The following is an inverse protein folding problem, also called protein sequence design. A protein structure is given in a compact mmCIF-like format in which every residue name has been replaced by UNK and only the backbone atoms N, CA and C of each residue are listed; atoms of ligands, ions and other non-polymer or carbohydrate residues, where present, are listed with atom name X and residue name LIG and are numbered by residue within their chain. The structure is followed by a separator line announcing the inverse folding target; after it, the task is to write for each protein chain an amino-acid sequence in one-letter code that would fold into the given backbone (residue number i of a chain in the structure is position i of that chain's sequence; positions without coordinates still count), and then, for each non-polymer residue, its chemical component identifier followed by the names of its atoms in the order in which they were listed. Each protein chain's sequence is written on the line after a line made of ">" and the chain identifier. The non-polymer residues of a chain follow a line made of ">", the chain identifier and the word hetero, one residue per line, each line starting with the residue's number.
data_IF_448478323369
#
_entry.id   IF_448478323369
#
_cell.length_a   1.000
_cell.length_b   1.000
_cell.length_c   1.000
_cell.angle_alpha   90.00
_cell.angle_beta   90.00
_cell.angle_gamma   90.00
#
_symmetry.space_group_name_H-M   'P 1'
#
loop_
_entity.id
_entity.type
_entity.pdbx_description
1 polymer ?
#
# COMPACT_ATOMS: atom_id res chain seq x y z
N UNK A 1 9.61 31.36 19.17
CA UNK A 1 9.65 31.03 20.43
C UNK A 1 8.67 29.79 21.18
N UNK A 2 9.38 28.85 21.41
CA UNK A 2 8.49 27.69 21.77
C UNK A 2 8.36 28.06 22.63
N UNK A 3 6.70 27.92 22.88
CA UNK A 3 5.90 27.80 24.16
C UNK A 3 6.10 26.71 24.88
N UNK A 4 7.22 26.85 25.58
CA UNK A 4 7.58 25.33 27.24
C UNK A 4 6.18 25.30 27.94
N UNK A 5 5.20 24.19 27.25
CA UNK A 5 4.34 23.93 27.64
C UNK A 5 4.08 22.19 27.85
N UNK A 6 3.66 21.53 29.07
CA UNK A 6 3.25 20.04 28.87
C UNK A 6 2.67 19.73 27.89
N UNK A 7 3.35 18.42 26.83
CA UNK A 7 2.70 17.94 25.99
C UNK A 7 1.73 17.07 26.75
N UNK A 8 0.12 16.72 25.79
CA UNK A 8 -0.77 15.82 26.48
C UNK A 8 -0.17 15.02 26.68
N UNK A 9 -0.68 14.13 28.10
CA UNK A 9 -0.26 13.29 28.72
C UNK A 9 -1.69 12.67 29.13
N UNK A 10 -1.74 11.39 29.06
CA UNK A 10 -2.70 10.77 28.85
C UNK A 10 -2.87 8.78 29.71
N UNK A 11 -3.71 8.37 30.94
CA UNK A 11 -3.54 6.99 31.03
C UNK A 11 -4.07 6.08 30.66
N UNK A 12 -3.53 4.51 30.73
CA UNK A 12 -4.61 3.55 29.93
C UNK A 12 -5.89 3.64 30.56
N UNK A 13 -6.46 3.11 29.49
CA UNK A 13 -8.04 3.02 30.10
C UNK A 13 -8.30 1.81 31.22
N UNK A 14 -8.65 2.14 32.37
CA UNK A 14 -9.39 1.22 33.60
C UNK A 14 -10.90 1.70 33.70
N UNK A 15 -11.49 0.41 33.74
CA UNK A 15 -12.83 0.26 34.30
C UNK A 15 -13.57 0.72 34.73
N UNK A 16 -13.19 2.66 35.26
CA UNK A 16 -13.38 3.68 36.31
C UNK A 16 -12.65 4.79 35.25
N UNK A 17 -12.24 4.36 33.67
CA UNK A 17 -12.05 5.86 33.10
C UNK A 17 -11.13 5.56 32.61
N UNK A 18 -10.21 6.89 32.47
CA UNK A 18 -9.02 7.51 32.09
C UNK A 18 -8.77 9.02 32.59
N UNK A 19 -7.43 9.49 32.47
CA UNK A 19 -7.05 10.50 33.10
C UNK A 19 -6.15 11.31 32.02
N UNK A 20 -6.88 12.84 31.31
CA UNK A 20 -6.47 13.03 30.71
C UNK A 20 -5.61 14.77 30.92
N UNK A 21 -4.78 15.05 31.02
CA UNK A 21 -4.41 16.42 31.04
C UNK A 21 -3.52 17.18 29.69
N UNK A 22 -4.73 17.74 29.52
CA UNK A 22 -4.88 18.60 28.22
C UNK A 22 -3.44 19.98 27.97
N UNK A 23 -2.58 19.87 27.46
CA UNK A 23 -1.60 20.63 27.07
C UNK A 23 -1.95 22.11 25.98
N UNK A 24 -0.95 22.50 25.35
CA UNK A 24 -1.00 24.16 25.32
C UNK A 24 -1.97 23.65 23.50
N UNK A 25 -2.51 24.69 23.36
CA UNK A 25 -3.74 23.81 22.08
C UNK A 25 -4.47 23.16 22.10
N UNK A 26 -4.76 22.22 23.39
CA UNK A 26 -5.70 21.73 23.31
C UNK A 26 -7.12 22.20 24.32
N UNK A 27 -8.21 21.83 24.13
CA UNK A 27 -9.26 22.27 24.53
C UNK A 27 -10.56 21.20 24.94
N UNK A 28 -11.41 21.42 26.24
CA UNK A 28 -12.48 20.38 26.24
C UNK A 28 -13.55 21.12 25.95
N UNK A 29 -14.62 20.99 25.69
CA UNK A 29 -16.13 21.42 25.32
C UNK A 29 -16.88 20.73 27.04
N UNK A 30 -17.03 21.80 27.82
CA UNK A 30 -17.77 22.07 28.75
C UNK A 30 -19.24 21.65 29.05
N UNK A 31 -19.84 22.45 27.65
CA UNK A 31 -21.41 22.37 27.79
C UNK A 31 -21.61 21.93 26.71
N UNK A 32 -22.06 20.37 26.32
CA UNK A 32 -22.39 20.34 24.82
C UNK A 32 -23.33 18.47 24.78
N UNK A 33 -23.89 18.64 24.03
CA UNK A 33 -24.96 17.12 23.49
C UNK A 33 -23.79 15.82 23.63
N UNK A 34 -23.48 15.28 24.07
CA UNK A 34 -22.77 14.04 23.57
C UNK A 34 -22.80 13.35 22.97
N UNK A 35 -22.36 13.22 21.40
CA UNK A 35 -22.33 12.96 20.41
C UNK A 35 -22.63 11.76 19.75
N UNK A 36 -22.40 10.42 20.60
CA UNK A 36 -22.82 9.17 21.03
C UNK A 36 -24.21 8.96 21.98
N UNK A 37 -23.69 9.75 23.40
CA UNK A 37 -25.22 9.20 24.17
C UNK A 37 -26.24 9.72 24.05
N UNK A 38 -25.85 11.16 22.95
CA UNK A 38 -27.05 12.06 22.68
C UNK A 38 -27.73 12.97 24.07
N UNK A 39 -27.11 13.02 25.54
CA UNK A 39 -27.51 13.24 26.09
C UNK A 39 -26.32 14.59 26.74
N UNK A 40 -27.13 15.56 27.12
CA UNK A 40 -25.83 16.52 27.77
C UNK A 40 -24.85 15.96 29.30
N UNK A 41 -23.70 16.63 28.25
CA UNK A 41 -22.89 16.94 29.66
C UNK A 41 -23.54 16.66 30.91
N UNK A 42 -23.21 16.07 32.06
CA UNK A 42 -23.71 16.48 33.22
C UNK A 42 -22.00 16.80 34.12
N UNK A 43 -22.41 17.81 35.55
CA UNK A 43 -21.22 17.79 36.43
C UNK A 43 -21.62 18.18 37.63
N UNK A 44 -21.33 17.14 38.69
CA UNK A 44 -21.46 17.69 39.74
C UNK A 44 -20.95 18.89 40.28
N UNK A 45 -20.52 19.51 39.81
CA UNK A 45 -19.92 21.24 40.12
C UNK A 45 -19.59 21.25 38.89
N UNK A 46 -20.45 22.50 38.26
CA UNK A 46 -20.07 22.78 37.41
C UNK A 46 -18.59 23.84 36.82
N UNK A 47 -18.13 23.67 35.68
CA UNK A 47 -16.84 24.00 35.44
C UNK A 47 -17.13 26.00 36.02
N UNK A 48 -17.95 26.46 35.72
CA UNK A 48 -17.76 27.78 35.70
C UNK A 48 -18.10 28.24 36.90
N UNK A 49 -18.02 27.26 37.78
CA UNK A 49 -18.34 27.87 39.47
C UNK A 49 -17.37 28.24 40.25
N UNK A 50 -15.67 27.57 39.15
CA UNK A 50 -14.61 27.83 39.44
C UNK A 50 -13.97 28.83 38.92
N UNK A 51 -13.10 29.91 39.85
CA UNK A 51 -12.77 30.70 39.28
C UNK A 51 -11.22 30.47 38.91
N UNK A 52 -10.82 30.85 37.58
CA UNK A 52 -9.26 30.19 37.49
C UNK A 52 -7.94 30.68 37.65
N UNK A 53 -8.16 32.07 38.96
CA UNK A 53 -7.06 32.39 39.86
C UNK A 53 -7.69 31.42 41.35
N UNK A 54 -8.40 30.52 41.33
CA UNK A 54 -8.76 30.09 42.81
C UNK A 54 -8.13 28.58 42.80
N UNK A 55 -7.69 28.10 41.15
CA UNK A 55 -7.65 27.02 40.95
C UNK A 55 -5.84 26.35 41.18
N UNK A 56 -5.79 25.48 41.79
CA UNK A 56 -3.97 25.17 42.23
C UNK A 56 -3.61 24.90 41.01
N UNK A 57 -2.14 25.60 40.85
CA UNK A 57 -1.11 25.84 40.24
C UNK A 57 -0.64 24.28 40.07
N UNK A 58 -0.91 23.49 39.11
CA UNK A 58 0.02 21.98 39.29
C UNK A 58 1.56 22.01 38.32
N UNK A 59 2.31 21.50 39.45
CA UNK A 59 3.61 21.05 38.72
C UNK A 59 3.93 19.97 38.67
N UNK A 60 5.11 19.74 37.60
CA UNK A 60 5.21 18.41 36.59
C UNK A 60 5.25 17.62 38.10
N UNK A 61 5.42 17.30 39.16
CA UNK A 61 5.49 16.26 39.35
C UNK A 61 4.13 15.82 40.47
N UNK A 62 3.80 17.09 40.54
CA UNK A 62 2.08 17.06 40.63
C UNK A 62 1.05 16.09 39.89
N UNK A 63 1.39 16.52 38.17
CA UNK A 63 0.81 15.49 37.46
C UNK A 63 1.34 14.06 37.47
N UNK A 64 2.58 13.52 37.56
CA UNK A 64 2.76 12.39 37.83
C UNK A 64 2.51 11.91 39.04
N UNK A 65 2.57 12.51 40.30
CA UNK A 65 1.64 11.71 41.41
C UNK A 65 0.50 11.25 41.21
N UNK A 66 -0.50 12.48 40.38
CA UNK A 66 -1.98 12.12 39.62
C UNK A 66 -1.95 10.99 39.19
N UNK A 67 -1.35 10.65 38.12
CA UNK A 67 -0.87 9.40 37.05
C UNK A 67 -0.73 8.02 38.03
N UNK A 68 0.19 8.05 39.21
CA UNK A 68 0.13 7.50 40.11
C UNK A 68 -0.59 7.04 40.58
N UNK A 69 -1.57 8.15 41.57
CA UNK A 69 -2.52 7.68 42.26
C UNK A 69 -3.31 6.98 41.90
N UNK A 70 -3.62 7.57 40.51
CA UNK A 70 -4.60 6.87 39.63
C UNK A 70 -4.71 5.76 39.05
N UNK A 71 -3.26 5.03 38.88
CA UNK A 71 -3.40 3.99 38.61
C UNK A 71 -3.18 2.78 39.54
N UNK A 72 -3.31 3.45 40.83
CA UNK A 72 -3.02 2.39 41.82
C UNK A 72 -4.55 2.58 42.99
N UNK A 73 -5.22 3.56 42.55
CA UNK A 73 -7.01 3.67 42.62
C UNK A 73 -7.62 2.72 42.04
N UNK A 74 -7.20 2.83 40.35
CA UNK A 74 -7.83 2.28 39.29
C UNK A 74 -7.64 0.75 39.08
N UNK A 75 -8.83 0.07 38.41
CA UNK A 75 -8.46 -1.61 38.04
C UNK A 75 -8.12 -1.18 36.31
N UNK A 76 -6.82 -1.83 36.05
CA UNK A 76 -6.67 -1.69 34.90
C UNK A 76 -7.81 -2.27 34.17
N UNK A 77 -8.19 -2.19 32.79
CA UNK A 77 -8.78 -3.00 31.92
C UNK A 77 -7.58 -4.04 31.56
N UNK A 78 -7.37 -5.07 32.02
CA UNK A 78 -7.02 -6.26 31.18
C UNK A 78 -7.78 -6.74 30.06
N UNK A 79 -7.47 -5.70 28.88
CA UNK A 79 -8.03 -6.56 27.63
C UNK A 79 -7.07 -7.92 27.86
N UNK A 80 -8.04 -9.33 27.87
CA UNK A 80 -7.62 -10.40 28.03
C UNK A 80 -7.05 -10.36 26.19
N UNK A 81 -5.47 -10.84 26.06
CA UNK A 81 -4.92 -10.96 25.22
C UNK A 81 -5.97 -12.09 24.17
N UNK A 82 -6.76 -11.17 23.18
CA UNK A 82 -7.53 -11.68 22.67
C UNK A 82 -6.65 -12.80 21.93
N UNK A 83 -6.75 -14.26 22.25
CA UNK A 83 -6.00 -15.03 21.29
C UNK A 83 -6.11 -14.70 19.59
N UNK A 84 -4.89 -14.62 19.02
CA UNK A 84 -4.87 -14.79 17.75
C UNK A 84 -5.64 -15.85 16.79
N UNK A 85 -6.90 -15.53 17.09
CA UNK A 85 -8.18 -16.35 16.51
C UNK A 85 -7.58 -17.07 14.96
N UNK A 86 -7.77 -17.85 14.77
CA UNK A 86 -7.67 -18.16 12.92
C UNK A 86 -8.53 -17.84 12.29
N UNK A 87 -8.30 -17.03 10.94
CA UNK A 87 -8.64 -16.17 10.42
C UNK A 87 -10.44 -17.32 10.06
N UNK A 88 -11.22 -16.69 10.23
CA UNK A 88 -12.63 -17.58 9.95
C UNK A 88 -12.90 -16.83 8.53
N UNK A 89 -13.39 -17.61 7.69
CA UNK A 89 -14.09 -17.17 6.68
C UNK A 89 -14.80 -16.26 6.83
N UNK A 90 -14.95 -15.09 6.49
CA UNK A 90 -15.91 -14.16 6.19
C UNK A 90 -16.51 -14.31 5.48
N UNK A 91 -18.01 -14.15 5.05
CA UNK A 91 -19.48 -14.20 4.41
C UNK A 91 -19.53 -12.89 3.20
N UNK A 92 -18.29 -12.79 2.42
CA UNK A 92 -18.64 -12.14 1.36
C UNK A 92 -19.42 -12.35 0.47
N UNK A 93 -20.38 -11.73 0.67
CA UNK A 93 -21.66 -12.02 -0.40
C UNK A 93 -21.29 -11.50 -1.90
N UNK A 94 -20.48 -12.25 -2.53
CA UNK A 94 -20.53 -12.53 -4.29
C UNK A 94 -19.41 -11.67 -4.68
N UNK A 95 -18.97 -10.52 -3.95
CA UNK A 95 -18.42 -9.56 -3.94
C UNK A 95 -16.41 -10.35 -4.61
N UNK A 96 -16.12 -10.20 -5.49
CA UNK A 96 -14.31 -10.47 -5.68
C UNK A 96 -13.84 -9.53 -4.80
N UNK A 97 -12.74 -10.67 -4.10
CA UNK A 97 -11.54 -10.22 -3.01
C UNK A 97 -10.51 -9.67 -4.20
N UNK A 98 -9.60 -8.97 -4.16
CA UNK A 98 -8.60 -8.26 -4.82
C UNK A 98 -7.49 -9.25 -4.53
N UNK A 99 -6.37 -8.93 -5.47
CA UNK A 99 -4.93 -9.77 -5.08
C UNK A 99 -3.98 -8.73 -4.42
N UNK A 100 -3.13 -9.76 -3.90
CA UNK A 100 -1.86 -8.47 -3.43
C UNK A 100 -1.73 -7.45 -4.14
N UNK A 101 -1.19 -7.79 -5.50
CA UNK A 101 -1.19 -6.95 -6.58
C UNK A 101 -1.94 -6.07 -7.18
N UNK A 102 -3.15 -6.25 -7.34
CA UNK A 102 -4.30 -5.35 -7.41
C UNK A 102 -3.89 -4.41 -6.24
N UNK A 103 -3.98 -4.68 -5.09
CA UNK A 103 -3.80 -4.08 -3.71
C UNK A 103 -2.70 -2.96 -3.76
N UNK A 104 -1.41 -3.62 -4.32
CA UNK A 104 -0.72 -2.58 -4.41
C UNK A 104 -0.58 -1.52 -5.55
N UNK A 105 -1.75 -2.18 -7.00
CA UNK A 105 -1.40 -1.38 -8.00
C UNK A 105 -2.22 -0.04 -7.56
N UNK A 106 -3.51 -0.16 -6.48
CA UNK A 106 -4.70 1.23 -5.96
C UNK A 106 -3.36 1.53 -5.17
N UNK A 107 -2.89 0.81 -4.09
CA UNK A 107 -1.60 1.64 -3.59
C UNK A 107 -0.43 2.55 -4.23
N UNK A 108 -0.80 2.05 -5.72
CA UNK A 108 0.27 3.16 -6.20
C UNK A 108 -0.20 4.62 -6.97
N UNK A 109 -1.74 4.07 -6.76
CA UNK A 109 -2.38 5.49 -7.54
C UNK A 109 -2.61 6.15 -5.84
N UNK A 110 -2.53 6.15 -4.73
CA UNK A 110 -2.22 7.07 -3.83
C UNK A 110 -1.03 7.27 -3.20
N UNK A 111 -0.70 8.83 -3.52
CA UNK A 111 0.66 9.30 -3.61
C UNK A 111 0.83 10.06 -2.32
N UNK A 112 1.66 10.97 -1.91
CA UNK A 112 2.36 10.68 -0.62
C UNK A 112 1.27 11.63 0.26
N UNK A 113 0.39 12.59 -0.43
CA UNK A 113 -1.10 12.98 0.12
C UNK A 113 -1.89 12.16 0.84
N UNK A 114 -1.40 10.88 0.78
CA UNK A 114 -2.24 9.92 1.19
C UNK A 114 -1.79 9.38 2.59
N UNK A 115 -0.02 9.17 2.11
CA UNK A 115 0.13 8.98 3.14
C UNK A 115 1.08 9.79 4.65
N UNK A 116 1.14 11.06 3.76
CA UNK A 116 1.35 11.97 4.88
C UNK A 116 0.59 12.86 5.26
N UNK A 117 -1.15 12.70 4.78
CA UNK A 117 -2.44 12.92 5.08
C UNK A 117 -2.66 12.60 6.80
N UNK A 118 -4.02 13.37 6.81
CA UNK A 118 -4.50 12.81 8.18
C UNK A 118 -5.05 11.46 8.55
N UNK A 119 -5.24 11.45 9.85
CA UNK A 119 -5.84 10.13 10.34
C UNK A 119 -6.31 9.42 9.49
N UNK A 120 -7.74 10.55 9.12
CA UNK A 120 -9.03 10.30 8.15
C UNK A 120 -8.89 9.98 6.87
N UNK A 121 -7.71 9.89 6.35
CA UNK A 121 -6.84 9.73 4.83
C UNK A 121 -6.19 8.79 4.37
N UNK A 122 -5.44 8.46 6.18
CA UNK A 122 -4.50 7.01 6.36
C UNK A 122 -5.19 5.89 6.37
N UNK A 123 -5.93 6.15 7.44
CA UNK A 123 -7.07 4.93 8.20
C UNK A 123 -7.80 4.36 7.23
N UNK A 124 -8.84 4.93 6.10
CA UNK A 124 -9.55 4.20 5.39
C UNK A 124 -8.52 3.11 4.27
N UNK A 125 -7.28 3.75 3.98
CA UNK A 125 -6.98 2.61 3.01
C UNK A 125 -5.97 1.84 3.55
N UNK A 126 -5.78 1.39 4.97
CA UNK A 126 -5.23 0.44 5.48
C UNK A 126 -6.35 -0.42 6.31
N UNK A 127 -7.53 -0.40 6.54
CA UNK A 127 -8.79 -0.83 6.74
C UNK A 127 -8.82 -1.36 5.47
N UNK A 128 -9.37 -1.21 4.30
CA UNK A 128 -9.83 -1.50 2.95
C UNK A 128 -8.90 -2.48 2.62
N UNK A 129 -6.97 -2.61 2.77
CA UNK A 129 -6.36 -3.57 3.03
C UNK A 129 -7.01 -4.72 3.72
N UNK A 130 -7.08 -3.74 5.22
CA UNK A 130 -7.01 -5.40 5.87
C UNK A 130 -8.71 -6.21 5.66
N UNK A 131 -8.99 -5.14 4.87
CA UNK A 131 -10.64 -6.10 4.61
C UNK A 131 -10.42 -7.06 3.23
N UNK A 132 -9.91 -6.54 2.55
CA UNK A 132 -9.48 -7.58 1.19
C UNK A 132 -8.64 -9.10 1.74
N UNK A 133 -7.26 -8.80 2.31
CA UNK A 133 -7.03 -9.41 2.61
C UNK A 133 -7.39 -10.23 4.42
N UNK A 134 -8.74 -9.50 4.85
CA UNK A 134 -8.64 -10.72 5.99
C UNK A 134 -7.74 -10.49 7.29
N UNK A 135 -6.90 -9.44 7.65
CA UNK A 135 -5.97 -9.25 8.06
C UNK A 135 -4.78 -9.99 8.01
N UNK A 136 -4.55 -10.84 7.12
CA UNK A 136 -3.45 -11.96 6.61
C UNK A 136 -1.76 -11.09 6.86
N UNK A 137 -1.23 -11.76 7.12
CA UNK A 137 0.54 -11.50 7.43
C UNK A 137 0.73 -10.55 5.58
N UNK A 138 0.60 -11.42 4.89
CA UNK A 138 1.23 -10.94 3.56
C UNK A 138 0.58 -9.14 3.72
N UNK A 139 -1.13 -9.22 4.29
CA UNK A 139 -1.80 -8.13 3.79
C UNK A 139 -0.94 -6.84 4.76
N UNK A 140 -0.72 -7.91 6.17
CA UNK A 140 -0.55 -6.24 7.10
C UNK A 140 1.11 -5.58 6.59
N UNK A 141 2.08 -6.36 5.85
CA UNK A 141 3.23 -6.22 5.37
C UNK A 141 3.18 -5.00 3.91
N UNK A 142 1.93 -5.60 3.28
CA UNK A 142 1.41 -4.93 2.20
C UNK A 142 1.06 -3.29 2.68
N UNK A 143 0.21 -3.36 3.96
CA UNK A 143 -0.07 -1.57 4.30
C UNK A 143 1.16 -1.32 5.06
N UNK A 144 2.29 -2.07 5.63
CA UNK A 144 2.99 -1.20 6.50
C UNK A 144 3.81 -0.43 5.18
N UNK A 145 4.41 -1.62 4.43
CA UNK A 145 5.33 -0.77 3.73
C UNK A 145 4.76 0.26 2.88
N UNK A 146 3.57 0.63 2.50
CA UNK A 146 2.70 1.59 2.01
C UNK A 146 2.88 2.84 2.94
N UNK A 147 2.84 2.75 4.41
CA UNK A 147 2.73 3.95 4.80
C UNK A 147 3.96 4.03 5.71
N UNK A 148 4.78 3.17 5.40
CA UNK A 148 6.41 3.53 5.55
C UNK A 148 6.78 4.62 4.54
N UNK A 149 6.16 4.90 3.23
CA UNK A 149 6.41 5.62 2.54
C UNK A 149 6.26 7.24 2.93
N UNK A 150 5.37 7.81 4.18
CA UNK A 150 4.82 8.64 4.91
C UNK A 150 5.91 9.01 5.83
N UNK A 151 6.37 10.46 5.96
CA UNK A 151 7.32 11.08 7.04
C UNK A 151 6.69 11.04 8.34
N UNK A 152 5.84 10.60 8.55
CA UNK A 152 5.18 10.71 10.01
C UNK A 152 4.80 9.26 10.64
N UNK A 153 5.25 8.24 9.97
CA UNK A 153 5.03 6.66 10.04
C UNK A 153 5.47 5.99 11.54
N UNK A 154 4.88 5.29 12.39
CA UNK A 154 4.88 5.23 13.36
C UNK A 154 4.94 3.66 13.95
N UNK A 155 5.75 2.70 14.12
CA UNK A 155 5.33 1.32 13.58
C UNK A 155 4.89 0.47 14.84
N UNK A 156 4.88 1.50 15.73
CA UNK A 156 3.78 1.08 17.14
C UNK A 156 2.65 1.20 16.87
N UNK A 157 2.20 3.05 16.39
CA UNK A 157 0.98 3.35 16.28
C UNK A 157 0.47 2.67 15.23
N UNK A 158 1.03 1.83 13.90
CA UNK A 158 0.64 1.32 12.59
C UNK A 158 0.07 0.00 13.49
N UNK A 159 1.20 -0.73 14.31
CA UNK A 159 0.24 -2.51 14.71
C UNK A 159 -0.48 -2.22 15.88
N UNK A 160 -0.60 -0.90 16.40
CA UNK A 160 -1.64 -1.13 17.29
C UNK A 160 -2.80 -1.13 16.56
N UNK A 161 -3.11 0.46 15.54
CA UNK A 161 -4.16 0.60 14.47
C UNK A 161 -4.18 -1.11 13.69
N UNK A 162 -3.95 -1.81 13.15
CA UNK A 162 -4.33 -3.04 12.72
C UNK A 162 -4.18 -4.31 13.79
N UNK A 163 -4.39 -3.92 14.78
CA UNK A 163 -4.74 -5.03 15.81
C UNK A 163 -6.49 -4.59 15.88
N UNK A 164 -6.91 -3.49 16.19
CA UNK A 164 -8.05 -2.72 16.53
C UNK A 164 -9.42 -3.31 15.17
N UNK A 165 -8.87 -3.74 14.15
CA UNK A 165 -9.70 -4.00 12.68
C UNK A 165 -10.06 -5.40 13.45
N UNK A 166 -11.43 -5.26 12.64
CA UNK A 166 -12.32 -6.84 12.39
C UNK A 166 -12.75 -6.50 11.58
N UNK A 167 -12.90 -8.10 10.46
CA UNK A 167 -13.40 -8.70 9.58
C UNK A 167 -15.20 -8.89 9.60
N UNK A 168 -15.98 -8.93 11.25
CA UNK A 168 -17.35 -9.58 11.39
C UNK A 168 -17.93 -8.39 10.73
N UNK A 169 -18.89 -8.87 9.65
CA UNK A 169 -20.23 -7.90 9.06
C UNK A 169 -21.55 -8.46 10.06
N UNK A 170 -21.17 -9.05 11.28
CA UNK A 170 -22.53 -9.13 12.35
C UNK A 170 -22.15 -8.74 13.26
N UNK A 171 -23.06 -7.49 13.35
CA UNK A 171 -23.91 -6.65 14.62
C UNK A 171 -23.29 -5.72 15.47
N UNK A 172 -22.27 -4.96 14.86
CA UNK A 172 -21.19 -3.76 14.86
C UNK A 172 -21.70 -2.73 14.14
N UNK A 173 -22.71 -1.69 13.75
CA UNK A 173 -22.39 -0.56 13.11
C UNK A 173 -22.21 0.05 13.22
N UNK A 174 -21.17 0.25 14.27
CA UNK A 174 -20.93 1.39 14.75
C UNK A 174 -19.21 2.09 14.46
N UNK A 175 -18.59 0.65 13.77
CA UNK A 175 -17.36 0.96 13.54
C UNK A 175 -17.17 1.21 12.22
N UNK A 176 -16.79 2.31 12.03
CA UNK A 176 -15.98 2.89 10.77
C UNK A 176 -15.13 1.46 10.18
N UNK A 177 -15.44 1.24 9.20
CA UNK A 177 -14.56 -0.10 8.29
C UNK A 177 -14.59 0.86 6.57
N UNK A 178 -13.53 0.80 6.47
CA UNK A 178 -13.53 0.78 5.02
C UNK A 178 -13.24 -0.03 3.77
N UNK A 179 -13.69 -0.27 2.86
CA UNK A 179 -13.61 -1.87 1.79
C UNK A 179 -12.93 -0.82 0.35
N UNK A 180 -11.97 -1.49 -0.14
CA UNK A 180 -11.76 -0.82 -1.56
C UNK A 180 -12.89 0.11 -2.14
N UNK A 181 -14.11 -0.99 -1.92
CA UNK A 181 -15.32 -0.45 -2.91
C UNK A 181 -15.44 1.06 -2.41
N UNK A 182 -15.89 1.66 -1.12
CA UNK A 182 -15.33 2.76 -0.52
C UNK A 182 -14.44 3.67 -0.88
N UNK A 183 -13.42 3.43 -0.90
CA UNK A 183 -12.26 4.33 -0.88
C UNK A 183 -12.57 4.31 -2.77
N UNK A 184 -12.53 3.25 -3.81
CA UNK A 184 -12.83 3.95 -5.20
C UNK A 184 -14.27 4.81 -5.13
N UNK A 185 -15.30 4.35 -4.25
CA UNK A 185 -16.65 5.51 -4.90
C UNK A 185 -15.89 6.88 -4.50
N UNK A 186 -14.85 7.11 -3.37
CA UNK A 186 -14.94 8.31 -3.05
C UNK A 186 -13.37 8.94 -3.84
N UNK A 187 -12.70 7.86 -4.49
CA UNK A 187 -11.27 8.63 -5.17
C UNK A 187 -11.44 7.88 -6.22
N UNK A 188 -12.75 7.77 -7.56
CA UNK A 188 -12.95 6.59 -8.72
C UNK A 188 -12.01 7.81 -9.48
N UNK A 189 -11.72 8.75 -9.56
CA UNK A 189 -10.97 9.39 -10.35
C UNK A 189 -9.52 9.45 -10.64
N UNK A 190 -8.79 8.95 -9.14
CA UNK A 190 -7.63 8.11 -9.14
C UNK A 190 -7.05 6.98 -9.62
N UNK A 191 -8.13 6.31 -9.73
CA UNK A 191 -7.55 5.10 -10.46
C UNK A 191 -8.44 4.63 -11.55
N UNK A 192 -7.25 4.42 -12.84
CA UNK A 192 -7.31 3.49 -13.82
C UNK A 192 -8.63 3.07 -13.78
N UNK A 193 -9.32 3.53 -15.09
CA UNK A 193 -10.79 2.39 -15.17
C UNK A 193 -10.31 0.97 -15.78
N UNK A 194 -9.35 0.85 -15.86
CA UNK A 194 -9.19 -0.63 -16.42
C UNK A 194 -8.54 -1.48 -15.48
N UNK A 195 -8.55 -1.03 -14.08
CA UNK A 195 -8.21 -1.61 -12.86
C UNK A 195 -9.48 -1.88 -12.21
N UNK A 196 -10.74 -1.24 -12.17
CA UNK A 196 -12.19 -1.54 -12.05
C UNK A 196 -12.72 -2.65 -13.05
N UNK A 197 -12.03 -2.93 -13.73
CA UNK A 197 -12.46 -4.37 -14.87
C UNK A 197 -12.03 -5.15 -14.21
N UNK A 198 -13.03 -6.45 -15.24
CA UNK A 198 -12.60 -7.70 -14.80
C UNK A 198 -11.39 -8.52 -14.75
N UNK A 199 -10.89 -9.71 -14.16
CA UNK A 199 -9.29 -9.71 -13.92
C UNK A 199 -8.73 -10.77 -15.44
N UNK A 200 -9.55 -10.36 -16.51
CA UNK A 200 -9.02 -10.96 -17.62
C UNK A 200 -9.22 -9.86 -19.38
N UNK A 201 -9.92 -8.87 -18.81
CA UNK A 201 -9.90 -7.90 -20.07
C UNK A 201 -8.20 -7.27 -20.32
N UNK A 202 -8.41 -7.09 -21.40
CA UNK A 202 -7.14 -6.06 -22.05
C UNK A 202 -6.56 -5.17 -21.42
N UNK A 203 -7.61 -3.96 -21.19
CA UNK A 203 -7.84 -3.24 -20.59
C UNK A 203 -7.25 -3.14 -19.11
N UNK A 204 -7.45 -4.27 -18.15
CA UNK A 204 -6.98 -4.43 -16.99
C UNK A 204 -5.82 -5.07 -16.81
N UNK A 205 -5.12 -5.97 -17.96
CA UNK A 205 -3.89 -6.68 -17.89
C UNK A 205 -3.00 -5.47 -18.76
N UNK A 206 -4.04 -4.20 -19.46
CA UNK A 206 -2.65 -3.36 -19.70
C UNK A 206 -2.44 -2.54 -18.53
N UNK A 207 -3.53 -2.15 -17.90
CA UNK A 207 -3.16 -1.20 -16.81
C UNK A 207 -2.31 -1.95 -15.29
N UNK A 208 -2.46 -2.80 -15.47
CA UNK A 208 -1.67 -3.46 -14.50
C UNK A 208 0.38 -3.75 -14.75
N UNK A 209 -0.15 -4.30 -16.30
CA UNK A 209 1.20 -4.38 -16.67
C UNK A 209 2.21 -3.24 -16.65
N UNK A 210 1.32 -1.89 -17.25
CA UNK A 210 2.01 -0.57 -16.76
C UNK A 210 2.57 0.08 -15.60
N UNK A 211 1.13 -0.16 -14.57
CA UNK A 211 1.77 0.27 -12.93
C UNK A 211 3.02 -1.25 -12.71
N UNK A 212 2.74 -1.86 -13.26
CA UNK A 212 4.06 -2.67 -12.46
C UNK A 212 5.33 -3.06 -12.96
N UNK A 213 5.50 -2.57 -14.60
CA UNK A 213 6.30 -2.58 -15.19
C UNK A 213 7.18 -1.14 -15.91
N UNK A 214 6.15 -0.03 -15.27
CA UNK A 214 6.79 0.99 -15.04
C UNK A 214 8.23 1.23 -15.07
N UNK A 215 9.36 1.43 -15.66
CA UNK A 215 10.76 1.81 -15.51
C UNK A 215 11.47 0.87 -15.94
N UNK A 216 10.90 0.06 -16.17
CA UNK A 216 11.60 -1.96 -16.38
C UNK A 216 11.51 -1.31 -17.99
N UNK A 217 10.60 -0.91 -18.83
CA UNK A 217 10.60 -1.25 -20.14
C UNK A 217 10.37 0.09 -20.78
N UNK A 218 10.92 0.29 -22.09
CA UNK A 218 10.12 1.37 -23.15
C UNK A 218 10.24 0.83 -24.41
N UNK A 219 8.92 1.41 -24.96
CA UNK A 219 8.96 1.28 -26.33
C UNK A 219 8.79 2.72 -27.39
N UNK A 220 10.12 2.27 -28.31
CA UNK A 220 10.43 3.16 -29.07
C UNK A 220 9.34 3.11 -30.46
N UNK A 221 8.38 4.03 -30.64
CA UNK A 221 7.21 4.08 -31.70
C UNK A 221 7.26 4.23 -33.21
N UNK A 222 8.69 4.60 -33.12
CA UNK A 222 9.79 4.95 -34.68
C UNK A 222 9.85 4.24 -35.06
N UNK A 223 10.30 3.56 -34.43
CA UNK A 223 11.26 2.20 -34.25
C UNK A 223 10.95 0.59 -34.11
N UNK A 224 9.70 0.87 -34.04
CA UNK A 224 8.84 -0.59 -32.96
C UNK A 224 9.78 -1.87 -32.62
N UNK A 225 10.58 -0.78 -31.47
CA UNK A 225 11.46 -1.75 -30.36
C UNK A 225 11.07 -1.78 -29.38
N UNK A 226 10.64 -2.78 -28.67
CA UNK A 226 11.41 -3.00 -26.83
C UNK A 226 12.61 -2.77 -26.44
N UNK A 227 12.66 -1.51 -25.54
CA UNK A 227 13.74 -1.61 -24.61
C UNK A 227 13.30 -2.21 -23.06
N UNK A 228 14.04 -2.50 -22.29
CA UNK A 228 14.15 -3.19 -21.26
C UNK A 228 14.84 -2.76 -19.85
N UNK A 229 15.72 -2.39 -19.19
CA UNK A 229 16.33 -2.24 -18.18
C UNK A 229 17.02 -3.03 -17.80
N UNK A 230 18.51 -2.89 -17.83
CA UNK A 230 19.64 -3.89 -18.25
C UNK A 230 19.82 -4.56 -16.15
N UNK A 231 19.48 -5.79 -16.24
CA UNK A 231 19.55 -6.23 -14.62
C UNK A 231 21.18 -6.37 -14.32
N UNK A 232 22.35 -6.31 -15.15
CA UNK A 232 23.39 -5.96 -14.45
C UNK A 232 23.91 -4.65 -14.35
N UNK A 233 22.79 -3.61 -14.79
CA UNK A 233 23.31 -2.28 -14.50
C UNK A 233 24.65 -1.99 -15.29
N UNK A 234 25.44 -2.84 -16.30
CA UNK A 234 26.20 -2.49 -17.36
C UNK A 234 26.04 -0.94 -18.04
N UNK A 235 24.74 -1.55 -18.59
CA UNK A 235 24.17 -0.03 -19.32
C UNK A 235 22.76 0.12 -18.37
N UNK A 236 21.64 1.33 -19.47
CA UNK A 236 20.63 1.28 -18.38
C UNK A 236 19.61 0.43 -19.30
N UNK A 237 19.86 0.51 -20.61
CA UNK A 237 18.43 -0.27 -21.65
C UNK A 237 19.05 -0.90 -22.66
N UNK A 238 18.57 -2.39 -22.82
CA UNK A 238 18.75 -3.45 -23.94
C UNK A 238 16.99 -3.16 -24.71
N UNK A 239 17.81 -4.00 -25.76
CA UNK A 239 17.06 -4.09 -26.79
C UNK A 239 16.15 -5.52 -26.54
N UNK A 240 14.95 -5.84 -26.39
CA UNK A 240 14.38 -7.04 -25.91
C UNK A 240 14.60 -7.99 -26.87
N UNK A 241 15.69 -8.87 -27.19
CA UNK A 241 15.63 -10.49 -27.41
C UNK A 241 14.29 -11.02 -27.98
N UNK A 242 13.98 -10.61 -27.28
CA UNK A 242 12.21 -11.46 -26.96
C UNK A 242 11.25 -10.48 -27.07
N UNK A 243 9.78 -11.30 -28.04
CA UNK A 243 8.78 -10.06 -27.78
C UNK A 243 8.20 -9.78 -26.71
N UNK A 244 7.47 -8.52 -26.47
CA UNK A 244 7.18 -7.92 -25.33
C UNK A 244 5.85 -8.78 -24.58
N UNK A 245 5.21 -9.64 -25.37
CA UNK A 245 4.29 -10.80 -25.53
C UNK A 245 4.85 -12.13 -24.67
N UNK A 246 6.24 -12.17 -24.16
CA UNK A 246 6.85 -13.29 -23.72
C UNK A 246 6.74 -12.77 -22.11
N UNK A 247 7.22 -11.47 -22.43
CA UNK A 247 7.41 -10.71 -20.59
C UNK A 247 5.78 -10.74 -20.15
N UNK A 248 4.74 -10.28 -20.94
CA UNK A 248 3.75 -10.08 -20.36
C UNK A 248 3.10 -11.38 -20.10
N UNK A 249 3.48 -12.36 -20.97
CA UNK A 249 2.70 -13.91 -20.83
C UNK A 249 3.48 -14.14 -19.50
N UNK A 250 4.50 -14.24 -18.81
CA UNK A 250 4.92 -13.99 -17.52
C UNK A 250 4.39 -13.35 -16.93
N UNK A 251 4.11 -12.47 -16.75
CA UNK A 251 3.70 -11.34 -15.80
C UNK A 251 2.32 -12.08 -15.54
N UNK A 252 1.28 -12.04 -16.55
CA UNK A 252 0.05 -12.75 -16.03
C UNK A 252 0.04 -14.02 -15.68
N UNK A 253 0.69 -15.08 -16.08
CA UNK A 253 0.94 -16.45 -15.04
C UNK A 253 1.16 -16.20 -13.52
N UNK A 254 2.24 -15.41 -13.17
CA UNK A 254 2.99 -14.54 -11.95
C UNK A 254 1.81 -13.81 -11.39
N UNK A 255 1.04 -13.09 -12.15
CA UNK A 255 -0.60 -12.64 -11.24
C UNK A 255 -1.51 -13.56 -10.64
N UNK A 256 -1.69 -14.67 -11.76
CA UNK A 256 -2.31 -16.01 -11.01
C UNK A 256 -2.05 -16.80 -9.88
N UNK A 257 -0.34 -16.69 -9.57
CA UNK A 257 -0.06 -17.66 -8.41
C UNK A 257 -0.48 -16.90 -7.57
N UNK A 258 -0.39 -15.45 -7.36
CA UNK A 258 -0.77 -14.72 -5.95
C UNK A 258 -2.27 -14.97 -5.64
N UNK A 259 -3.27 -15.37 -6.88
CA UNK A 259 -4.32 -15.33 -6.85
C UNK A 259 -4.92 -16.65 -6.20
N UNK A 260 -4.05 -17.80 -6.15
CA UNK A 260 -4.15 -18.88 -5.38
C UNK A 260 -3.49 -19.53 -4.54
N UNK A 261 -2.88 -18.33 -3.69
CA UNK A 261 -2.49 -18.45 -2.54
C UNK A 261 -3.20 -18.35 -1.40
N UNK A 262 -4.74 -17.70 -1.05
CA UNK A 262 -5.39 -17.78 -0.40
C UNK A 262 -6.85 -18.70 -0.91
N UNK A 263 -6.84 -19.93 -1.04
CA UNK A 263 -8.00 -20.65 -0.95
C UNK A 263 -7.29 -22.29 -0.61
N UNK A 264 -7.66 -22.42 0.86
CA UNK A 264 -7.67 -23.53 1.08
C UNK A 264 -8.64 -24.29 -0.02
N UNK A 265 -8.10 -26.29 0.57
CA UNK A 265 -8.76 -26.86 -0.50
C UNK A 265 -10.12 -26.83 -0.70
N UNK A 266 -10.53 -26.87 -2.37
CA UNK A 266 -11.77 -26.47 -2.44
C UNK A 266 -12.57 -27.69 -2.52
N UNK A 267 -13.28 -27.98 -1.78
CA UNK A 267 -14.55 -28.62 -1.17
C UNK A 267 -15.86 -28.57 -2.11
N UNK A 268 -15.69 -29.03 -3.15
CA UNK A 268 -16.97 -29.40 -4.00
C UNK A 268 -18.44 -29.84 -3.76
N UNK A 269 -19.45 -29.05 -3.65
CA UNK A 269 -20.49 -29.38 -3.31
C UNK A 269 -21.13 -30.65 -3.22
N UNK A 270 -20.45 -31.97 -3.92
CA UNK A 270 -19.95 -32.89 -3.84
C UNK A 270 -19.50 -33.96 -2.61
N UNK A 271 -18.47 -33.01 -1.63
CA UNK A 271 -17.43 -33.60 -0.88
C UNK A 271 -16.14 -34.07 -0.94
N UNK A 272 -16.09 -33.92 -2.71
CA UNK A 272 -14.93 -34.20 -3.09
C UNK A 272 -13.57 -32.95 -2.74
N UNK A 273 -12.83 -33.05 -2.22
CA UNK A 273 -11.60 -32.35 -1.64
C UNK A 273 -10.33 -32.58 -2.88
N UNK A 274 -10.60 -31.82 -3.94
CA UNK A 274 -9.27 -32.25 -5.06
C UNK A 274 -8.19 -31.44 -4.92
N UNK A 275 -6.61 -32.17 -4.68
CA UNK A 275 -5.52 -31.67 -4.61
C UNK A 275 -5.11 -30.48 -5.64
N UNK A 276 -5.53 -29.28 -4.81
CA UNK A 276 -5.28 -27.90 -5.71
C UNK A 276 -3.96 -27.84 -6.60
N UNK A 277 -2.96 -28.74 -6.73
CA UNK A 277 -2.17 -29.11 -7.42
C UNK A 277 -2.08 -29.75 -8.93
N UNK A 278 -3.05 -30.69 -8.49
CA UNK A 278 -3.65 -31.49 -9.71
C UNK A 278 -4.50 -31.13 -10.99
N UNK A 279 -5.34 -29.75 -10.45
CA UNK A 279 -6.13 -29.52 -10.99
C UNK A 279 -5.18 -27.87 -11.78
N UNK A 280 -4.36 -27.32 -10.71
CA UNK A 280 -3.45 -26.41 -11.85
C UNK A 280 -2.71 -26.70 -12.64
N UNK A 281 -2.38 -28.17 -12.65
CA UNK A 281 -1.20 -28.91 -13.52
C UNK A 281 -2.01 -29.10 -15.36
N UNK A 282 -3.40 -29.92 -14.73
CA UNK A 282 -4.15 -29.98 -16.17
C UNK A 282 -4.82 -28.47 -16.33
N UNK A 283 -5.36 -27.70 -15.66
CA UNK A 283 -5.43 -26.30 -15.94
C UNK A 283 -4.50 -25.26 -17.06
N UNK A 284 -3.02 -25.68 -16.69
CA UNK A 284 -1.69 -24.83 -16.75
C UNK A 284 -1.54 -25.35 -18.53
N UNK A 285 -1.64 -26.46 -18.87
CA UNK A 285 -1.33 -27.29 -20.22
C UNK A 285 -2.34 -26.56 -21.24
N UNK A 286 -3.86 -26.40 -20.82
CA UNK A 286 -4.93 -26.23 -21.69
C UNK A 286 -4.48 -24.35 -21.56
N UNK A 287 -4.32 -24.03 -20.79
CA UNK A 287 -4.14 -22.02 -20.75
C UNK A 287 -3.04 -21.68 -21.53
N UNK A 288 -1.81 -22.14 -21.50
CA UNK A 288 -0.78 -22.00 -22.46
C UNK A 288 -0.98 -20.73 -23.60
N UNK A 289 -2.19 -21.59 -24.54
CA UNK A 289 -2.47 -21.40 -25.31
C UNK A 289 -2.80 -19.81 -25.71
N UNK A 290 -4.37 -19.75 -24.10
CA UNK A 290 -5.05 -19.02 -24.15
C UNK A 290 -3.91 -17.36 -23.53
N UNK A 291 -3.35 -17.84 -22.64
CA UNK A 291 -2.53 -16.58 -22.17
C UNK A 291 -1.22 -15.88 -23.38
N UNK A 292 -0.93 -16.50 -24.33
CA UNK A 292 -0.37 -16.24 -25.47
C UNK A 292 -1.23 -15.44 -26.36
N UNK A 293 -2.47 -15.60 -26.49
CA UNK A 293 -3.65 -14.97 -27.17
C UNK A 293 -3.66 -13.68 -26.39
N UNK A 294 -4.23 -13.60 -25.27
CA UNK A 294 -4.19 -12.61 -24.20
C UNK A 294 -3.22 -11.73 -24.04
N UNK A 295 -1.73 -12.28 -24.15
CA UNK A 295 -1.11 -11.38 -24.08
C UNK A 295 -0.76 -10.96 -25.32
N UNK A 296 -0.63 -11.49 -26.32
CA UNK A 296 -0.51 -10.75 -27.60
C UNK A 296 -1.79 -9.45 -27.70
N UNK A 297 -2.53 -9.75 -27.58
CA UNK A 297 -3.74 -8.51 -27.31
C UNK A 297 -3.25 -7.47 -26.39
N UNK A 298 -3.27 -7.49 -25.59
CA UNK A 298 -2.15 -6.94 -24.16
C UNK A 298 -0.82 -6.09 -24.80
N UNK A 299 -0.40 -6.81 -25.18
CA UNK A 299 0.50 -6.40 -26.08
C UNK A 299 0.43 -5.08 -26.78
N UNK A 300 -0.31 -5.52 -28.02
CA UNK A 300 -1.26 -4.55 -28.96
C UNK A 300 -1.86 -3.30 -28.61
N UNK A 301 -2.42 -3.56 -27.61
CA UNK A 301 -3.18 -2.47 -26.98
C UNK A 301 -1.83 -1.47 -25.71
N UNK A 302 -0.58 -1.93 -25.50
CA UNK A 302 -0.32 -1.09 -24.91
C UNK A 302 0.96 -0.70 -25.93
N UNK A 303 1.26 -0.94 -26.83
CA UNK A 303 2.18 -0.17 -28.33
C UNK A 303 1.25 0.57 -28.35
N UNK A 304 -0.29 0.52 -28.59
CA UNK A 304 -0.83 1.40 -29.45
C UNK A 304 -1.11 3.11 -28.52
N UNK A 305 -0.71 2.74 -27.26
CA UNK A 305 -1.03 4.09 -26.08
C UNK A 305 -0.53 3.58 -24.87
N UNK A 306 0.18 3.88 -24.69
CA UNK A 306 1.12 3.31 -22.82
C UNK A 306 2.31 4.46 -22.72
N UNK A 307 2.24 4.70 -21.14
CA UNK A 307 3.41 4.95 -20.47
C UNK A 307 4.27 4.87 -21.08
N UNK A 308 4.88 3.80 -21.54
CA UNK A 308 6.15 3.42 -21.67
C UNK A 308 6.50 4.03 -23.02
N UNK A 309 5.85 4.38 -23.70
CA UNK A 309 5.60 5.46 -25.40
C UNK A 309 7.21 6.04 -25.33
N UNK A 310 8.52 6.39 -25.90
CA UNK A 310 9.56 7.13 -26.00
C UNK A 310 9.83 7.71 -27.65
N UNK A 311 10.54 8.30 -27.51
CA UNK A 311 10.95 8.78 -29.10
C UNK A 311 12.37 7.84 -29.01
N UNK A 312 12.78 7.17 -30.10
CA UNK A 312 14.00 6.42 -30.34
C UNK A 312 15.40 7.47 -30.11
N UNK A 313 15.09 8.61 -30.32
CA UNK A 313 15.73 9.66 -30.97
C UNK A 313 16.49 10.13 -29.75
N UNK A 314 15.64 9.97 -28.47
CA UNK A 314 16.68 10.00 -27.10
C UNK A 314 17.57 9.13 -26.61
N UNK A 315 17.64 8.09 -26.98
CA UNK A 315 18.35 7.03 -26.77
C UNK A 315 19.93 7.02 -27.34
N UNK A 316 21.34 7.02 -27.07
CA UNK A 316 22.20 7.70 -27.08
C UNK A 316 22.33 8.90 -27.56
N UNK A 317 21.80 9.94 -27.50
CA UNK A 317 21.73 11.09 -27.99
C UNK A 317 22.85 11.90 -27.50
N UNK A 318 23.20 11.61 -26.29
CA UNK A 318 24.64 12.14 -25.87
C UNK A 318 25.31 11.64 -26.12
N UNK A 319 26.27 12.20 -27.35
CA UNK A 319 27.23 11.66 -27.81
C UNK A 319 28.54 11.42 -26.50
N UNK A 320 28.78 11.92 -25.44
CA UNK A 320 29.72 12.29 -24.51
C UNK A 320 29.85 10.59 -23.90
N UNK A 321 28.34 9.52 -23.69
CA UNK A 321 28.72 8.70 -23.17
C UNK A 321 28.01 7.85 -24.22
N UNK A 322 29.08 5.99 -24.07
CA UNK A 322 28.67 5.13 -24.94
C UNK A 322 28.59 4.00 -24.44
N UNK A 323 27.85 3.02 -24.35
CA UNK A 323 27.61 1.80 -23.72
C UNK A 323 28.74 0.78 -24.38
N UNK A 324 29.57 0.17 -23.68
CA UNK A 324 30.10 -0.91 -24.04
C UNK A 324 30.09 -2.58 -23.89
N UNK A 325 30.83 -2.75 -23.79
CA UNK A 325 30.97 -4.27 -22.92
C UNK A 325 30.66 -4.41 -21.56
N UNK A 326 31.00 -3.66 -21.08
CA UNK A 326 31.30 -3.99 -19.59
C UNK A 326 31.12 -2.17 -18.49
N UNK A 327 30.53 -1.30 -19.64
CA UNK A 327 29.99 -0.63 -18.54
C UNK A 327 29.03 0.96 -19.31
N UNK A 328 29.51 2.23 -18.75
CA UNK A 328 29.20 3.27 -20.00
C UNK A 328 30.36 3.92 -19.48
N UNK A 329 30.91 3.86 -20.48
CA UNK A 329 32.38 5.25 -20.92
C UNK A 329 31.97 6.36 -21.00
N UNK A 330 32.55 7.31 -20.27
CA UNK A 330 32.63 8.53 -20.67
C UNK A 330 33.74 9.15 -21.62
N UNK A 331 33.35 9.70 -23.07
CA UNK A 331 34.08 10.03 -24.32
C UNK A 331 35.16 11.40 -23.90
N UNK A 332 34.62 12.24 -22.96
CA UNK A 332 36.21 13.02 -22.96
C UNK A 332 36.65 12.83 -21.71
N UNK A 333 36.53 11.74 -20.64
CA UNK A 333 37.53 11.78 -19.56
C UNK A 333 37.87 9.95 -19.56
N UNK A 334 37.60 9.26 -20.61
CA UNK A 334 38.26 8.43 -20.49
C UNK A 334 37.41 7.64 -19.40
N UNK A 335 36.56 7.47 -18.59
CA UNK A 335 36.66 7.11 -17.63
C UNK A 335 35.12 6.02 -17.56
N UNK A 336 35.08 5.07 -16.87
CA UNK A 336 33.60 4.59 -16.31
C UNK A 336 32.91 5.56 -15.64
N UNK A 337 31.68 5.42 -15.93
CA UNK A 337 30.64 6.07 -15.30
C UNK A 337 29.86 5.50 -14.59
N UNK A 338 29.28 5.92 -13.73
CA UNK A 338 28.43 4.94 -12.88
C UNK A 338 26.47 5.00 -13.63
N UNK A 339 25.81 4.22 -14.29
CA UNK A 339 24.77 4.91 -14.90
C UNK A 339 23.66 5.04 -14.23
N UNK A 340 23.31 6.05 -14.80
CA UNK A 340 21.74 7.16 -14.40
C UNK A 340 20.75 6.93 -15.05
N UNK A 341 19.42 6.51 -15.02
CA UNK A 341 18.20 6.42 -15.73
C UNK A 341 17.72 7.71 -16.78
N UNK A 342 18.38 8.71 -16.28
CA UNK A 342 18.25 9.94 -16.97
C UNK A 342 19.24 9.89 -18.42
N UNK A 343 20.03 9.03 -18.23
CA UNK A 343 21.53 8.94 -19.83
C UNK A 343 20.66 8.27 -20.59
N UNK A 344 19.29 7.57 -20.82
CA UNK A 344 18.94 6.93 -21.74
C UNK A 344 20.00 5.63 -22.53
N UNK A 345 21.18 5.72 -22.28
CA UNK A 345 22.20 4.49 -22.56
C UNK A 345 22.07 3.51 -23.21
N UNK A 346 22.27 3.00 -24.58
CA UNK A 346 22.03 1.40 -25.30
C UNK A 346 23.63 0.71 -24.98
N UNK A 347 23.35 -0.39 -24.93
CA UNK A 347 24.56 -1.20 -25.65
C UNK A 347 24.86 -1.08 -27.27
N UNK A 348 26.38 -0.44 -27.22
CA UNK A 348 26.51 -0.06 -28.49
C UNK A 348 27.14 -0.58 -29.02
N UNK A 349 28.82 -0.73 -29.08
CA UNK A 349 30.21 -1.00 -29.55
C UNK A 349 30.42 -2.63 -29.05
N UNK A 350 30.36 -3.33 -28.15
CA UNK A 350 30.25 -4.48 -27.71
C UNK A 350 31.77 -4.91 -27.34
N UNK A 351 32.77 -3.84 -27.59
CA UNK A 351 34.17 -3.92 -27.35
C UNK A 351 34.19 -3.60 -25.61
N UNK A 352 35.30 -4.34 -25.13
CA UNK A 352 35.45 -3.72 -23.53
C UNK A 352 36.23 -2.60 -23.35
N UNK A 353 36.26 -1.73 -22.49
CA UNK A 353 36.85 -0.44 -22.08
C UNK A 353 38.10 -0.52 -21.92
N UNK A 354 39.17 0.31 -22.77
CA UNK A 354 40.31 0.51 -22.67
C UNK A 354 40.58 2.17 -21.93
N UNK A 355 41.34 1.86 -20.75
CA UNK A 355 41.65 3.11 -19.84
C UNK A 355 43.28 3.47 -20.65
N UNK A 356 42.54 4.74 -21.32
CA UNK A 356 43.53 5.73 -22.13
C UNK A 356 45.25 6.60 -21.00
#
# INVERSE_FOLDING_TARGET
>A
MAKAGIKKKQTPKSQQGHLDILGGGQYFVAYNIHPKTKEEYTWTTPPDAFKAEELPLLSEEDVEHLFEFFKESTTPVVKAKKEIKSPKEGNTKGNRRYTNREITAFLSCFGEEFTNGTHDEWIPVVMAIHHETQGSHEGKELARRWSKRGSSYDEENFNYKWSTFDCEEEGDSEKKRSTFASIFYHHRKLIPDGILEERFSDAYNKAMFSVFKSGYFLYASDTKAWYKKDKTNRYIWRITDDKIAGYIMEFLISMKKDAFDLCEEIENKDGTKKNPRALYLKAYAKRNACEQSRSKSTANAIEAKSPFHISSEIFDANLRYIGERDGILDMETGQQITPKEELYITKSTGTPFVEG
#
